data_IF_593518468523
#
_entry.id   IF_593518468523
#
_cell.length_a   1.000
_cell.length_b   1.000
_cell.length_c   1.000
_cell.angle_alpha   90.00
_cell.angle_beta   90.00
_cell.angle_gamma   90.00
#
_symmetry.space_group_name_H-M   'P 1'
#
loop_
_entity.id
_entity.type
_entity.pdbx_description
1 polymer ?
#
# COMPACT_ATOMS: atom_id res chain seq x y z
N UNK A 1 -2.71 19.65 -2.31
CA UNK A 1 -3.31 19.36 -1.22
C UNK A 1 -2.91 17.80 -1.14
N UNK A 2 -2.97 17.24 -0.27
CA UNK A 2 -3.15 15.85 0.51
C UNK A 2 -4.59 15.19 0.49
N UNK A 3 -4.91 14.07 0.06
CA UNK A 3 -5.82 13.24 0.19
C UNK A 3 -5.98 11.78 0.64
N UNK A 4 -7.17 11.57 1.33
CA UNK A 4 -6.76 10.08 1.92
C UNK A 4 -8.35 9.82 0.95
N UNK A 5 -7.88 8.75 0.37
CA UNK A 5 -9.25 7.63 -0.57
C UNK A 5 -8.92 6.29 -0.13
N UNK A 6 -10.82 6.34 0.66
CA UNK A 6 -10.73 4.53 1.05
C UNK A 6 -11.93 4.28 0.50
N UNK A 7 -12.08 2.89 0.40
CA UNK A 7 -12.92 2.13 0.41
C UNK A 7 -13.76 1.67 1.58
N UNK A 8 -13.14 2.05 2.74
CA UNK A 8 -13.91 1.72 4.08
C UNK A 8 -14.06 3.17 5.00
N UNK A 9 -14.62 3.06 5.83
CA UNK A 9 -14.78 4.14 6.84
C UNK A 9 -13.03 3.96 7.41
N UNK A 10 -12.68 5.09 7.35
CA UNK A 10 -11.25 5.77 8.19
C UNK A 10 -11.29 5.12 9.28
N UNK A 11 -10.58 4.70 10.13
CA UNK A 11 -10.78 4.78 11.33
C UNK A 11 -10.45 6.01 12.44
N UNK A 12 -11.36 5.83 13.61
CA UNK A 12 -11.49 6.82 14.53
C UNK A 12 -9.72 7.14 15.06
N UNK A 13 -9.05 6.82 15.02
CA UNK A 13 -7.70 7.20 15.28
C UNK A 13 -6.74 7.74 14.05
N UNK A 14 -7.25 7.62 13.17
CA UNK A 14 -6.19 8.39 12.09
C UNK A 14 -7.34 9.89 11.81
N UNK A 15 -8.92 9.81 11.89
CA UNK A 15 -9.38 10.93 12.07
C UNK A 15 -9.15 11.99 13.31
N UNK A 16 -8.54 11.08 14.36
CA UNK A 16 -8.30 11.91 15.56
C UNK A 16 -7.05 12.63 15.26
N UNK A 17 -5.89 11.70 14.76
CA UNK A 17 -4.52 12.18 14.42
C UNK A 17 -4.70 13.34 13.24
N UNK A 18 -5.34 13.17 12.29
CA UNK A 18 -5.42 14.59 10.96
C UNK A 18 -6.27 15.56 11.49
N UNK A 19 -7.44 15.59 12.64
CA UNK A 19 -7.64 16.68 13.69
C UNK A 19 -6.36 17.12 14.16
N UNK A 20 -6.16 16.67 15.19
CA UNK A 20 -4.76 17.24 16.04
C UNK A 20 -3.73 17.45 15.93
N UNK A 21 -3.47 17.34 14.39
CA UNK A 21 -1.99 17.61 13.77
C UNK A 21 -2.77 18.92 12.54
N UNK A 22 -3.67 19.18 13.48
CA UNK A 22 -4.18 20.04 11.48
C UNK A 22 -3.54 19.59 10.15
N UNK A 23 -3.69 18.55 9.86
CA UNK A 23 -3.29 18.31 8.47
C UNK A 23 -4.64 18.85 7.88
N UNK A 24 -4.09 19.55 6.45
CA UNK A 24 -4.66 19.75 5.39
C UNK A 24 -4.66 18.46 4.38
N UNK A 25 -5.77 17.87 5.48
CA UNK A 25 -5.94 16.54 3.90
C UNK A 25 -7.42 16.34 3.92
N UNK A 26 -7.62 15.95 2.44
CA UNK A 26 -9.51 15.59 2.23
C UNK A 26 -9.31 14.58 2.24
N UNK A 27 -10.54 13.64 2.81
CA UNK A 27 -10.98 12.31 2.79
C UNK A 27 -12.24 11.99 2.20
N UNK A 28 -12.14 10.89 1.76
CA UNK A 28 -12.88 10.13 0.75
C UNK A 28 -13.01 8.91 1.20
N UNK A 29 -14.13 8.66 1.89
CA UNK A 29 -14.24 7.27 2.45
C UNK A 29 -15.96 6.74 1.88
N UNK A 30 -15.26 5.19 1.93
CA UNK A 30 -16.48 4.61 1.40
C UNK A 30 -16.22 4.88 -0.19
N UNK A 31 -15.63 4.56 -1.00
CA UNK A 31 -15.62 5.15 -2.52
C UNK A 31 -15.14 3.79 -3.50
N UNK A 32 -15.97 3.42 -3.78
CA UNK A 32 -15.93 2.00 -4.87
C UNK A 32 -15.62 2.75 -5.93
N UNK A 33 -15.09 3.56 -6.91
CA UNK A 33 -14.51 4.05 -7.78
C UNK A 33 -13.85 5.39 -7.40
N UNK A 34 -12.68 5.43 -8.04
CA UNK A 34 -11.75 6.32 -8.22
C UNK A 34 -11.72 7.56 -9.10
N UNK A 35 -12.48 8.47 -9.08
CA UNK A 35 -13.11 9.51 -10.34
C UNK A 35 -11.87 10.00 -10.52
N UNK A 36 -11.72 10.60 -11.87
CA UNK A 36 -10.49 11.96 -12.24
C UNK A 36 -11.14 12.89 -11.28
N UNK A 37 -12.13 13.26 -11.28
CA UNK A 37 -12.35 14.60 -10.44
C UNK A 37 -11.77 14.35 -9.05
N UNK A 38 -11.50 13.38 -8.52
CA UNK A 38 -10.96 13.39 -7.40
C UNK A 38 -9.56 13.89 -7.17
N UNK A 39 -9.04 13.02 -8.68
CA UNK A 39 -7.74 13.05 -8.45
C UNK A 39 -6.90 14.50 -9.39
N UNK A 40 -8.04 15.58 -9.60
CA UNK A 40 -7.48 16.54 -10.68
C UNK A 40 -6.31 17.40 -9.36
N UNK A 41 -5.25 17.93 -9.99
CA UNK A 41 -3.88 18.15 -9.57
C UNK A 41 -3.33 17.28 -8.44
N UNK A 42 -3.58 15.91 -8.59
CA UNK A 42 -2.96 15.44 -7.86
C UNK A 42 -1.13 14.85 -8.94
N UNK A 43 -0.37 14.93 -8.25
CA UNK A 43 0.96 14.56 -8.64
C UNK A 43 1.71 12.60 -8.27
N UNK A 44 1.04 12.50 -7.27
CA UNK A 44 1.37 10.99 -6.93
C UNK A 44 0.09 10.60 -6.36
N UNK A 45 -0.11 8.85 -6.78
CA UNK A 45 -1.19 8.73 -5.90
C UNK A 45 -0.44 6.82 -4.83
N UNK A 46 -0.41 6.93 -3.60
CA UNK A 46 0.42 6.12 -3.01
C UNK A 46 -0.51 4.94 -2.51
N UNK A 47 -0.88 4.00 -3.38
CA UNK A 47 -2.36 2.63 -2.76
C UNK A 47 -1.21 2.01 -1.51
N UNK A 48 -2.20 1.81 -0.49
CA UNK A 48 -2.32 0.89 0.76
C UNK A 48 -3.37 0.17 0.96
N UNK A 49 -2.84 -1.12 0.99
CA UNK A 49 -4.44 -1.85 1.29
C UNK A 49 -5.78 -1.66 0.21
N UNK A 50 -5.62 -0.89 -1.03
CA UNK A 50 -6.77 -0.68 -1.83
C UNK A 50 -7.17 -2.36 -2.50
N UNK A 51 -8.00 -2.76 -2.23
CA UNK A 51 -8.26 -3.85 -2.49
C UNK A 51 -9.27 -4.25 -4.01
N UNK A 52 -9.09 -3.08 -4.43
CA UNK A 52 -10.45 -3.01 -5.54
C UNK A 52 -9.04 -2.39 -7.13
N UNK A 53 -9.57 -2.90 -7.86
CA UNK A 53 -8.66 -2.60 -9.59
C UNK A 53 -9.18 -1.30 -9.51
N UNK A 54 -7.81 -0.28 -10.09
CA UNK A 54 -7.98 0.50 -10.54
C UNK A 54 -7.89 0.48 -11.64
N UNK A 55 -8.97 1.74 -12.69
CA UNK A 55 -8.84 2.09 -13.77
C UNK A 55 -7.82 2.11 -14.67
N UNK A 56 -7.61 1.62 -16.00
CA UNK A 56 -6.23 1.95 -17.12
C UNK A 56 -6.42 3.22 -17.11
N UNK A 57 -7.18 3.93 -17.12
CA UNK A 57 -7.62 5.50 -17.35
C UNK A 57 -6.55 6.33 -16.43
N UNK A 58 -6.54 5.77 -15.28
CA UNK A 58 -6.33 6.27 -14.35
C UNK A 58 -4.65 6.03 -14.11
N UNK A 59 -4.52 4.31 -14.37
CA UNK A 59 -2.83 3.97 -14.33
C UNK A 59 -2.27 4.80 -15.42
N UNK A 60 -2.52 4.93 -16.99
CA UNK A 60 -2.06 5.64 -17.85
C UNK A 60 -1.91 7.26 -17.77
N UNK A 61 -2.49 7.56 -16.83
CA UNK A 61 -2.69 9.51 -16.41
C UNK A 61 -2.08 9.80 -15.25
N UNK A 62 -2.32 9.08 -14.08
CA UNK A 62 -1.27 9.60 -12.59
C UNK A 62 -0.10 8.43 -12.78
N UNK A 63 0.97 8.86 -12.12
CA UNK A 63 2.22 8.03 -11.53
C UNK A 63 1.34 7.48 -9.83
N UNK A 64 1.29 6.01 -10.11
CA UNK A 64 0.75 5.44 -8.83
C UNK A 64 1.96 4.59 -8.50
N UNK A 65 2.23 4.74 -7.47
CA UNK A 65 2.54 3.22 -6.68
C UNK A 65 2.12 2.26 -5.40
N UNK A 66 2.05 1.32 -5.21
CA UNK A 66 1.58 0.47 -4.20
C UNK A 66 2.55 -0.13 -3.07
N UNK A 67 2.11 0.09 -2.21
CA UNK A 67 2.57 -0.77 -1.24
C UNK A 67 2.05 -2.33 -1.16
N UNK A 68 2.92 -3.60 -1.63
CA UNK A 68 2.30 -4.65 -1.26
C UNK A 68 3.24 -6.03 -0.40
N UNK A 69 2.33 -6.33 0.27
CA UNK A 69 2.62 -7.30 1.61
C UNK A 69 3.78 -8.56 0.98
N UNK A 70 4.61 -7.96 0.13
CA UNK A 70 5.99 -9.61 -0.14
C UNK A 70 6.65 -8.52 -0.81
N UNK A 71 8.03 -9.63 -1.21
CA UNK A 71 8.79 -9.62 -1.64
C UNK A 71 8.75 -9.78 -3.51
N UNK A 72 8.13 -8.94 -4.19
CA UNK A 72 7.98 -9.08 -5.45
C UNK A 72 8.99 -9.40 -6.50
N UNK A 73 8.85 -10.34 -7.17
CA UNK A 73 8.02 -10.45 -7.99
C UNK A 73 6.89 -11.98 -7.61
N UNK A 74 7.40 -12.37 -6.11
CA UNK A 74 6.80 -13.71 -5.67
C UNK A 74 5.50 -13.03 -5.00
N UNK A 75 4.90 -13.80 -4.95
CA UNK A 75 3.55 -13.57 -3.78
C UNK A 75 2.49 -12.31 -4.74
N UNK A 76 2.40 -12.14 -5.87
CA UNK A 76 1.56 -11.33 -6.56
C UNK A 76 -0.02 -11.59 -6.14
N UNK A 77 -0.33 -10.88 -5.81
CA UNK A 77 -1.99 -10.66 -5.58
C UNK A 77 -2.56 -11.37 -4.28
N UNK A 78 -3.49 -11.53 -3.95
CA UNK A 78 -4.29 -11.64 -2.89
C UNK A 78 -3.45 -13.30 -1.77
N UNK A 79 -3.63 -13.15 -0.50
CA UNK A 79 -3.34 -13.95 0.71
C UNK A 79 -1.95 -13.86 0.75
N UNK A 80 -1.22 -13.09 0.59
CA UNK A 80 0.16 -13.09 0.58
C UNK A 80 0.70 -14.29 2.40
N UNK A 81 0.36 -13.50 2.63
CA UNK A 81 1.14 -14.25 4.46
C UNK A 81 0.59 -15.59 4.30
N UNK A 82 -0.62 -15.98 4.09
CA UNK A 82 -0.96 -17.61 4.09
C UNK A 82 -0.15 -18.39 2.85
N UNK A 83 -0.17 -17.43 1.54
CA UNK A 83 0.84 -18.59 1.00
C UNK A 83 2.19 -18.53 1.26
N UNK A 84 3.24 -17.35 2.02
CA UNK A 84 4.15 -17.56 2.31
C UNK A 84 4.18 -18.90 3.25
N UNK A 85 3.48 -19.03 4.51
CA UNK A 85 3.29 -19.68 5.09
C UNK A 85 3.01 -21.49 4.87
N UNK A 86 2.65 -21.40 3.82
CA UNK A 86 2.34 -23.15 3.39
C UNK A 86 3.85 -23.11 2.38
N UNK A 87 4.33 -22.34 2.04
CA UNK A 87 5.50 -22.51 1.40
C UNK A 87 6.93 -22.44 2.11
N UNK A 88 6.91 -22.49 3.22
CA UNK A 88 7.46 -22.48 4.56
C UNK A 88 8.40 -21.28 4.20
N UNK A 89 8.24 -20.32 4.05
CA UNK A 89 9.12 -18.87 3.16
C UNK A 89 10.03 -18.67 4.69
N UNK A 90 11.23 -18.35 4.47
CA UNK A 90 12.15 -17.83 5.30
C UNK A 90 12.48 -16.60 6.05
N UNK A 91 12.21 -15.81 4.46
CA UNK A 91 11.63 -14.91 5.22
C UNK A 91 10.31 -13.73 4.93
N UNK A 92 10.17 -12.87 5.31
CA UNK A 92 8.76 -11.89 4.39
C UNK A 92 9.12 -10.47 4.48
N UNK A 93 8.14 -9.79 3.75
CA UNK A 93 8.77 -7.98 3.40
C UNK A 93 7.49 -7.42 2.82
N UNK A 94 8.24 -6.37 2.42
CA UNK A 94 6.90 -5.48 1.73
C UNK A 94 7.90 -5.08 0.37
N UNK A 95 7.19 -4.68 -0.67
CA UNK A 95 7.80 -4.02 -2.01
C UNK A 95 7.09 -2.64 -1.84
N UNK A 96 7.39 -1.63 -2.45
CA UNK A 96 7.04 -0.63 -3.09
C UNK A 96 7.54 -0.36 -4.18
N UNK A 97 6.28 -0.24 -5.49
CA UNK A 97 6.07 -1.07 -6.56
C UNK A 97 4.96 0.31 -7.59
N UNK A 98 6.11 0.71 -8.75
CA UNK A 98 4.63 0.99 -9.89
C UNK A 98 3.65 0.10 -9.99
N UNK A 99 2.01 0.98 -10.37
CA UNK A 99 1.08 0.11 -10.53
C UNK A 99 1.22 -0.11 -12.03
N UNK A 100 1.28 -0.99 -12.87
CA UNK A 100 1.35 -0.98 -13.62
C UNK A 100 -0.53 -2.00 -14.34
N UNK A 101 -0.79 -2.11 -15.92
CA UNK A 101 -1.97 -2.67 -16.34
C UNK A 101 -1.91 -4.48 -15.72
N UNK A 102 -1.06 -5.07 -15.31
CA UNK A 102 -0.93 -6.62 -14.88
C UNK A 102 -0.58 -6.04 -13.37
N UNK A 103 -1.50 -6.90 -12.23
CA UNK A 103 -1.52 -7.28 -11.30
C UNK A 103 -0.19 -7.67 -10.29
N UNK A 104 0.26 -6.28 -9.79
CA UNK A 104 1.49 -6.21 -9.13
C UNK A 104 2.82 -6.78 -10.32
N UNK A 105 2.88 -6.03 -11.09
CA UNK A 105 3.82 -6.86 -12.14
C UNK A 105 4.62 -5.37 -12.48
N UNK A 106 4.43 -4.23 -12.02
CA UNK A 106 4.85 -3.19 -12.02
C UNK A 106 6.82 -2.37 -11.78
N UNK A 107 7.73 -1.96 -11.83
CA UNK A 107 9.01 -1.87 -11.70
C UNK A 107 9.00 -1.69 -9.77
N UNK A 108 9.79 -2.30 -9.42
CA UNK A 108 10.26 -2.67 -8.27
C UNK A 108 10.63 -1.30 -7.84
N UNK A 109 10.35 -0.10 -7.01
CA UNK A 109 10.91 0.46 -6.25
C UNK A 109 11.71 0.86 -5.11
N UNK A 110 11.01 -0.05 -4.42
CA UNK A 110 11.99 -0.52 -2.90
C UNK A 110 11.54 -1.68 -1.46
N UNK A 111 12.49 -2.91 -1.31
CA UNK A 111 11.81 -3.57 -0.74
C UNK A 111 12.82 -3.80 0.90
N UNK A 112 11.72 -4.28 1.57
CA UNK A 112 12.37 -4.58 3.27
C UNK A 112 12.17 -5.82 2.95
N UNK A 113 12.99 -6.81 3.77
CA UNK A 113 12.42 -8.12 4.27
C UNK A 113 13.06 -8.13 5.99
N UNK A 114 12.70 -8.98 6.59
CA UNK A 114 12.96 -9.64 7.65
C UNK A 114 12.70 -11.36 7.39
N UNK A 115 13.72 -12.02 8.50
CA UNK A 115 13.47 -13.67 8.79
C UNK A 115 12.32 -13.79 9.52
N UNK A 116 11.23 -14.59 8.58
CA UNK A 116 10.35 -14.94 9.26
C UNK A 116 9.74 -16.28 10.16
N UNK A 117 9.76 -15.62 11.21
CA UNK A 117 9.57 -16.55 12.69
C UNK A 117 8.49 -16.55 13.20
N UNK A 118 7.16 -16.26 12.13
CA UNK A 118 6.26 -16.74 12.54
C UNK A 118 5.29 -18.24 12.34
N UNK A 119 4.80 -18.82 13.12
CA UNK A 119 4.25 -19.75 12.42
C UNK A 119 2.47 -20.07 11.93
N UNK A 120 1.95 -18.54 12.27
CA UNK A 120 0.75 -18.37 12.21
C UNK A 120 0.04 -17.11 11.30
N UNK A 121 -0.81 -17.04 10.85
CA UNK A 121 -1.09 -16.16 9.38
C UNK A 121 -1.37 -14.53 10.62
N UNK A 122 -1.47 -14.56 11.69
CA UNK A 122 -2.28 -13.18 12.46
C UNK A 122 -0.67 -12.78 12.80
N UNK A 123 -0.24 -13.51 13.12
CA UNK A 123 1.04 -13.01 14.17
C UNK A 123 1.84 -12.94 13.13
N UNK A 124 2.22 -13.26 11.45
CA UNK A 124 2.70 -12.68 10.08
C UNK A 124 2.21 -11.27 10.02
N UNK A 125 1.07 -11.67 9.63
CA UNK A 125 0.24 -10.14 9.30
C UNK A 125 0.30 -8.80 10.08
N UNK A 126 0.89 -9.07 11.63
CA UNK A 126 1.29 -7.90 12.12
C UNK A 126 2.46 -7.67 12.40
N UNK A 127 3.18 -8.94 12.12
CA UNK A 127 4.37 -8.69 11.59
C UNK A 127 5.04 -7.76 10.38
N UNK A 128 4.48 -7.81 9.76
CA UNK A 128 4.32 -7.18 8.24
C UNK A 128 4.02 -5.70 8.30
N UNK A 129 2.58 -5.38 9.21
CA UNK A 129 2.17 -4.03 10.02
C UNK A 129 3.63 -3.31 10.76
N UNK A 130 3.87 -4.11 11.81
CA UNK A 130 5.23 -3.30 12.02
C UNK A 130 6.23 -3.27 11.04
N UNK A 131 7.07 -3.50 10.59
CA UNK A 131 7.69 -3.35 9.36
C UNK A 131 7.09 -2.68 8.19
N UNK A 132 6.21 -2.26 8.00
CA UNK A 132 5.51 -1.98 7.43
C UNK A 132 5.65 -0.04 7.76
N UNK A 133 5.46 -0.09 9.09
CA UNK A 133 5.39 1.06 10.01
C UNK A 133 6.87 1.47 9.91
N UNK A 134 7.90 0.68 10.41
CA UNK A 134 9.23 1.08 10.63
C UNK A 134 9.62 1.50 9.50
N UNK A 135 9.65 0.80 7.84
CA UNK A 135 10.06 1.84 6.61
C UNK A 135 10.10 2.60 5.86
N UNK A 136 8.19 2.15 5.54
CA UNK A 136 7.55 2.67 4.63
C UNK A 136 7.83 4.35 4.49
N UNK A 137 7.57 4.98 5.32
CA UNK A 137 8.05 6.52 5.30
C UNK A 137 9.67 6.66 4.63
N UNK A 138 10.43 6.16 5.14
CA UNK A 138 11.79 6.15 4.49
C UNK A 138 12.13 6.08 3.34
N UNK A 139 11.53 4.57 2.92
CA UNK A 139 11.49 4.21 1.67
C UNK A 139 10.90 5.23 0.77
N UNK A 140 9.84 5.32 1.24
CA UNK A 140 9.10 6.38 0.15
C UNK A 140 9.50 7.91 -0.02
N UNK A 141 10.24 8.34 1.04
CA UNK A 141 10.75 9.41 1.27
C UNK A 141 12.10 9.83 0.34
N UNK A 142 13.31 8.40 0.21
CA UNK A 142 14.31 8.35 -1.05
C UNK A 142 13.66 8.68 -2.53
N UNK A 143 12.40 7.89 -2.74
CA UNK A 143 11.55 7.91 -4.30
C UNK A 143 11.43 9.41 -4.54
N UNK A 144 10.72 10.23 -3.49
CA UNK A 144 10.25 11.44 -3.54
C UNK A 144 11.55 12.79 -3.74
N UNK A 145 12.32 12.02 -3.29
CA UNK A 145 13.97 13.26 -3.51
C UNK A 145 14.67 13.13 -4.60
#
# INVERSE_FOLDING_TARGET
PHSIITNNTLSLNIKKLIYTKKLAIKVYENISHISPKILKGTELIFSVGYMKTIDRKIINKYEIINLHPSLLPLYKGLMTQKRMLINQEKYFGFSIHKVSPLLDDGEVISQKSKLLKNKDEIGLINSHKKLEHQYVFKELSKYLN
#
